data_IF_132783271867
#
_entry.id   IF_132783271867
#
_cell.length_a   1.000
_cell.length_b   1.000
_cell.length_c   1.000
_cell.angle_alpha   90.00
_cell.angle_beta   90.00
_cell.angle_gamma   90.00
#
_symmetry.space_group_name_H-M   'P 1'
#
loop_
_entity.id
_entity.type
_entity.pdbx_description
1 polymer ?
#
# COMPACT_ATOMS: atom_id res chain seq x y z
N UNK A 1 16.51 -4.11 9.98
CA UNK A 1 17.56 -4.83 9.51
C UNK A 1 18.62 -3.90 9.06
N UNK A 2 19.88 -4.27 9.32
CA UNK A 2 20.83 -3.42 8.99
C UNK A 2 21.27 -3.14 7.50
N UNK A 3 21.63 -2.49 6.69
CA UNK A 3 21.82 -2.24 5.25
C UNK A 3 23.03 -3.22 5.09
N UNK A 4 23.87 -3.18 5.72
CA UNK A 4 24.73 -4.21 5.29
C UNK A 4 24.36 -5.92 5.29
N UNK A 5 23.54 -6.00 6.34
CA UNK A 5 22.72 -7.47 6.62
C UNK A 5 21.96 -7.74 5.06
N UNK A 6 21.50 -7.16 4.92
CA UNK A 6 20.95 -7.14 3.60
C UNK A 6 21.80 -7.28 2.22
N UNK A 7 22.44 -6.23 2.20
CA UNK A 7 23.67 -6.43 1.29
C UNK A 7 24.59 -7.64 1.47
N UNK A 8 24.88 -8.33 2.50
CA UNK A 8 25.43 -9.95 2.82
C UNK A 8 24.21 -10.72 1.89
N UNK A 9 23.29 -10.77 2.60
CA UNK A 9 21.75 -11.22 2.04
C UNK A 9 21.93 -11.77 0.76
N UNK A 10 21.90 -10.56 0.13
CA UNK A 10 21.79 -10.26 -1.39
C UNK A 10 22.74 -10.68 -2.13
N UNK A 11 24.27 -10.47 -1.90
CA UNK A 11 25.23 -11.40 -2.40
C UNK A 11 25.79 -13.00 -2.43
N UNK A 12 24.81 -13.42 -1.34
CA UNK A 12 24.51 -14.80 -0.93
C UNK A 12 23.74 -15.56 -2.31
N UNK A 13 22.93 -15.04 -2.91
CA UNK A 13 22.30 -15.45 -4.13
C UNK A 13 22.97 -15.33 -5.27
N UNK A 14 23.05 -16.62 -6.29
CA UNK A 14 23.54 -16.36 -7.56
C UNK A 14 23.24 -15.25 -8.56
N UNK A 15 24.03 -14.42 -9.27
CA UNK A 15 23.93 -13.15 -10.16
C UNK A 15 23.74 -11.63 -9.36
N UNK A 16 23.86 -11.67 -8.14
CA UNK A 16 23.54 -10.94 -6.54
C UNK A 16 24.75 -10.68 -5.89
N UNK A 17 25.96 -10.84 -6.22
CA UNK A 17 27.76 -11.20 -5.97
C UNK A 17 28.48 -10.00 -5.94
N UNK A 18 27.81 -8.78 -6.81
CA UNK A 18 28.42 -7.87 -6.51
C UNK A 18 27.93 -6.67 -6.12
N UNK A 19 26.49 -6.69 -5.69
CA UNK A 19 25.55 -6.08 -4.75
C UNK A 19 26.49 -5.04 -4.08
N UNK A 20 26.14 -3.76 -4.30
CA UNK A 20 27.13 -2.88 -2.82
C UNK A 20 25.41 -2.31 -2.39
N UNK A 21 26.01 -1.26 -1.23
CA UNK A 21 25.05 -0.26 -0.64
C UNK A 21 24.97 0.88 -2.03
N UNK A 22 25.45 1.19 -2.16
CA UNK A 22 25.68 2.49 -3.75
C UNK A 22 23.93 1.48 -5.18
N UNK A 23 24.27 0.86 -4.90
CA UNK A 23 23.11 0.10 -5.99
C UNK A 23 22.29 -0.24 -5.47
N UNK A 24 21.37 -0.29 -4.00
CA UNK A 24 20.64 -0.01 -3.25
C UNK A 24 19.63 1.46 -3.06
N UNK A 25 20.93 2.53 -2.67
CA UNK A 25 20.69 3.43 -2.70
C UNK A 25 19.94 4.08 -3.87
N UNK A 26 20.92 4.13 -5.20
CA UNK A 26 20.77 4.24 -6.30
C UNK A 26 18.80 3.82 -6.75
N UNK A 27 19.02 2.46 -6.54
CA UNK A 27 17.69 1.90 -7.04
C UNK A 27 16.33 2.42 -5.90
N UNK A 28 16.70 3.32 -4.86
CA UNK A 28 15.65 3.73 -4.20
C UNK A 28 15.49 5.26 -4.88
N UNK A 29 16.53 5.69 -5.21
CA UNK A 29 16.15 7.02 -5.64
C UNK A 29 16.11 6.97 -6.97
N UNK A 30 16.25 5.76 -8.02
CA UNK A 30 15.30 6.02 -9.27
C UNK A 30 13.65 5.67 -8.99
N UNK A 31 13.25 5.43 -7.98
CA UNK A 31 12.15 4.25 -8.03
C UNK A 31 10.86 5.34 -7.74
N UNK A 32 10.14 5.02 -8.93
CA UNK A 32 8.61 5.77 -9.29
C UNK A 32 8.20 5.96 -7.84
N UNK A 33 8.16 4.82 -7.39
CA UNK A 33 7.39 4.54 -5.84
C UNK A 33 7.96 4.38 -4.73
N UNK A 34 8.42 5.32 -3.39
CA UNK A 34 9.15 4.78 -2.32
C UNK A 34 7.67 3.73 -1.62
N UNK A 35 9.30 2.42 -1.78
CA UNK A 35 8.64 1.39 -1.36
C UNK A 35 9.35 1.05 -0.16
N UNK A 36 10.53 1.20 -0.29
CA UNK A 36 11.64 0.76 0.82
C UNK A 36 12.04 2.58 1.66
N UNK A 37 12.56 2.85 3.20
CA UNK A 37 13.15 3.88 3.51
C UNK A 37 14.64 3.33 4.00
N UNK A 38 15.62 4.00 3.93
CA UNK A 38 17.07 3.70 4.79
C UNK A 38 16.80 4.80 6.06
N UNK A 39 17.23 4.36 7.00
CA UNK A 39 17.31 5.85 8.04
C UNK A 39 18.63 5.00 8.91
N UNK A 40 19.43 5.75 9.55
CA UNK A 40 20.57 5.29 10.70
C UNK A 40 21.43 3.63 9.96
N UNK A 41 21.29 4.19 8.98
CA UNK A 41 22.12 2.48 8.56
C UNK A 41 21.34 1.35 8.39
N UNK A 42 20.20 1.04 8.41
CA UNK A 42 19.27 0.38 8.33
C UNK A 42 18.24 0.64 7.53
N UNK A 43 17.68 -0.28 6.51
CA UNK A 43 16.29 -0.37 5.46
C UNK A 43 15.46 -0.92 6.20
N UNK A 44 13.82 -0.33 5.90
CA UNK A 44 12.42 -1.19 5.87
C UNK A 44 11.54 -1.21 4.37
N UNK A 45 10.76 -1.76 4.50
CA UNK A 45 10.02 -1.37 3.42
C UNK A 45 8.81 -0.65 4.36
N UNK A 46 8.19 0.50 3.71
CA UNK A 46 7.34 1.07 4.22
C UNK A 46 5.87 0.57 4.14
N UNK A 47 5.86 -0.58 3.27
CA UNK A 47 3.84 -0.88 3.59
C UNK A 47 4.44 -1.94 2.16
N UNK A 48 3.27 -3.21 2.36
CA UNK A 48 3.02 -4.10 1.88
C UNK A 48 3.38 -5.42 2.62
N UNK A 49 3.71 -5.69 3.99
CA UNK A 49 4.04 -6.53 4.40
C UNK A 49 3.42 -8.06 4.93
N UNK A 50 3.32 -8.83 4.99
CA UNK A 50 2.62 -10.03 4.69
C UNK A 50 3.39 -11.31 5.80
N UNK A 51 4.08 -10.81 6.72
CA UNK A 51 4.34 -11.26 7.79
C UNK A 51 3.26 -11.42 9.28
N UNK A 52 3.41 -13.01 9.74
CA UNK A 52 2.18 -12.78 10.78
C UNK A 52 2.10 -12.06 11.64
N UNK A 53 3.67 -11.27 12.02
CA UNK A 53 3.90 -10.16 13.16
C UNK A 53 3.17 -9.04 12.61
N UNK A 54 2.32 -8.33 13.46
CA UNK A 54 1.95 -7.04 12.82
C UNK A 54 2.96 -5.96 13.15
N UNK A 55 3.09 -5.24 12.34
CA UNK A 55 3.79 -3.72 12.17
C UNK A 55 3.15 -2.85 12.53
N UNK A 56 4.36 -2.36 13.65
CA UNK A 56 3.16 -1.43 15.00
C UNK A 56 3.73 -0.45 13.80
N UNK A 57 2.44 0.72 13.63
CA UNK A 57 2.06 1.76 13.00
C UNK A 57 1.49 2.78 14.21
N UNK A 58 2.01 3.93 14.16
CA UNK A 58 0.91 5.18 14.69
C UNK A 58 -0.04 5.43 13.87
N UNK A 59 -1.36 5.94 14.04
CA UNK A 59 -2.19 6.37 13.93
C UNK A 59 -2.19 7.28 13.44
N UNK A 60 -2.67 7.54 12.16
CA UNK A 60 -2.59 9.31 11.62
C UNK A 60 -4.24 10.02 11.37
N UNK A 61 -4.49 11.02 11.38
CA UNK A 61 -5.33 11.40 10.46
C UNK A 61 -5.18 11.15 9.16
N UNK A 62 -6.24 10.79 8.50
CA UNK A 62 -6.37 10.81 7.04
C UNK A 62 -6.59 12.05 6.23
N UNK A 63 -6.39 12.02 4.60
CA UNK A 63 -7.17 12.88 3.82
C UNK A 63 -8.75 12.82 3.73
N UNK A 64 -9.58 13.49 3.29
CA UNK A 64 -11.10 13.40 3.59
C UNK A 64 -11.22 12.31 2.32
N UNK A 65 -10.85 12.18 1.30
CA UNK A 65 -10.71 10.90 -0.14
C UNK A 65 -9.69 9.97 0.04
N UNK A 66 -9.95 8.57 0.33
CA UNK A 66 -8.75 7.90 -0.27
C UNK A 66 -9.21 6.51 -1.00
N UNK A 67 -8.59 6.36 -2.34
CA UNK A 67 -8.99 5.44 -3.18
C UNK A 67 -8.56 4.17 -3.49
N UNK A 68 -9.27 2.82 -3.94
CA UNK A 68 -8.86 1.66 -4.06
C UNK A 68 -9.22 1.20 -5.37
N UNK A 69 -8.37 0.70 -6.28
CA UNK A 69 -7.91 -0.57 -7.50
C UNK A 69 -8.36 -1.74 -7.26
N UNK A 70 -9.11 -2.07 -7.35
CA UNK A 70 -9.97 -3.54 -7.68
C UNK A 70 -10.26 -4.06 -8.95
N UNK A 71 -10.33 -5.42 -9.29
CA UNK A 71 -11.09 -6.25 -10.27
C UNK A 71 -12.61 -6.10 -10.01
N UNK A 72 -13.19 -6.26 -11.21
CA UNK A 72 -14.61 -6.24 -11.20
C UNK A 72 -15.63 -6.96 -10.35
N UNK A 73 -14.76 -8.67 -10.43
CA UNK A 73 -15.02 -9.45 -10.01
C UNK A 73 -15.07 -9.46 -8.21
N UNK A 74 -14.56 -8.65 -7.72
CA UNK A 74 -14.55 -8.29 -6.15
C UNK A 74 -15.77 -6.77 -5.85
N UNK A 75 -16.24 -6.64 -6.66
CA UNK A 75 -16.97 -5.48 -6.21
C UNK A 75 -18.08 -5.93 -5.08
N UNK A 76 -19.20 -6.94 -5.89
CA UNK A 76 -20.08 -7.66 -4.88
C UNK A 76 -19.75 -7.79 -3.23
N UNK A 77 -18.34 -8.69 -3.34
CA UNK A 77 -17.78 -9.26 -2.01
C UNK A 77 -17.57 -7.39 -1.28
N UNK A 78 -16.84 -7.05 -1.74
CA UNK A 78 -16.45 -5.07 -1.17
C UNK A 78 -17.58 -4.22 -0.85
N UNK A 79 -18.70 -4.55 -1.78
CA UNK A 79 -19.89 -3.99 -0.98
C UNK A 79 -21.15 -4.50 0.13
N UNK A 80 -20.30 -5.89 0.50
CA UNK A 80 -21.41 -6.42 1.29
C UNK A 80 -20.24 -6.49 2.85
N UNK A 81 -19.15 -6.39 2.20
CA UNK A 81 -18.23 -6.96 3.41
C UNK A 81 -17.65 -5.72 3.65
N UNK A 82 -17.42 -4.51 3.04
CA UNK A 82 -15.71 -3.75 3.23
C UNK A 82 -14.58 -4.28 2.64
N UNK A 83 -13.62 -3.22 2.72
CA UNK A 83 -12.33 -3.27 2.07
C UNK A 83 -11.79 -4.15 3.37
N UNK A 84 -11.44 -5.36 3.23
CA UNK A 84 -10.13 -6.39 3.90
C UNK A 84 -8.83 -6.61 3.65
N UNK A 85 -8.08 -6.71 4.55
CA UNK A 85 -6.64 -6.52 4.14
C UNK A 85 -6.14 -7.70 3.14
N UNK A 86 -6.80 -8.54 3.69
CA UNK A 86 -6.64 -9.81 2.25
C UNK A 86 -5.21 -10.83 3.02
N UNK A 87 -4.38 -11.04 2.08
CA UNK A 87 -2.92 -11.52 2.17
C UNK A 87 -1.76 -10.71 2.90
N UNK A 88 -2.38 -9.50 2.93
CA UNK A 88 -1.48 -8.37 3.82
C UNK A 88 -2.12 -7.92 5.34
N UNK A 89 -1.60 -6.92 5.92
CA UNK A 89 -1.26 -6.55 7.45
C UNK A 89 -2.44 -5.19 6.91
N UNK A 90 -2.31 -4.26 5.74
CA UNK A 90 -3.72 -3.86 5.97
C UNK A 90 -4.15 -3.46 4.58
N UNK A 91 -5.55 -3.21 4.83
CA UNK A 91 -5.81 -2.33 3.31
C UNK A 91 -4.81 -1.27 2.76
N UNK A 92 -4.51 -1.08 1.54
CA UNK A 92 -3.73 -0.21 0.25
C UNK A 92 -5.11 0.70 0.03
N UNK A 93 -4.41 2.03 0.11
CA UNK A 93 -5.27 3.16 -0.11
C UNK A 93 -4.51 3.71 -0.86
N UNK A 94 -5.18 5.04 -2.67
CA UNK A 94 -4.05 5.83 -3.15
C UNK A 94 -5.07 6.90 -2.80
N UNK A 95 -3.71 7.85 -2.99
CA UNK A 95 -4.38 9.51 -2.87
C UNK A 95 -5.05 9.62 -3.86
N UNK A 96 -5.36 9.52 -5.25
CA UNK A 96 -5.01 9.82 -6.16
C UNK A 96 -5.64 8.65 -6.82
N UNK A 97 -7.41 9.12 -7.74
CA UNK A 97 -7.59 7.84 -9.26
C UNK A 97 -6.86 7.32 -9.84
N UNK A 98 -5.36 7.87 -10.59
CA UNK A 98 -4.86 7.34 -11.24
C UNK A 98 -3.66 6.32 -10.79
N UNK A 99 -3.37 6.37 -9.52
CA UNK A 99 -2.70 5.26 -9.15
C UNK A 99 -3.47 4.17 -8.32
N UNK A 100 -5.02 4.61 -8.49
CA UNK A 100 -5.77 3.49 -7.99
C UNK A 100 -5.83 2.70 -8.99
N UNK A 101 -6.23 3.28 -10.11
CA UNK A 101 -6.32 2.41 -11.67
C UNK A 101 -5.61 1.50 -11.93
N UNK A 102 -3.59 2.28 -11.62
CA UNK A 102 -2.72 1.80 -12.22
C UNK A 102 -2.69 0.51 -10.95
N UNK A 103 -2.89 0.75 -9.69
CA UNK A 103 -2.52 -0.73 -8.79
C UNK A 103 -3.71 -1.75 -9.61
N UNK A 104 -5.22 -1.17 -9.61
CA UNK A 104 -6.38 -2.57 -9.45
C UNK A 104 -5.42 -2.55 -11.12
N UNK A 105 -5.26 -1.96 -11.85
CA UNK A 105 -4.95 -2.43 -13.56
C UNK A 105 -3.81 -3.96 -13.56
N UNK A 106 -3.42 -3.86 -12.85
CA UNK A 106 -2.61 -5.45 -12.41
C UNK A 106 -3.00 -6.29 -11.51
N UNK A 107 -4.81 -6.48 -11.70
CA UNK A 107 -5.51 -7.80 -11.41
C UNK A 107 -6.79 -7.82 -12.47
N UNK A 108 -7.15 -6.61 -13.23
CA UNK A 108 -7.94 -6.75 -13.97
C UNK A 108 -7.78 -5.74 -15.41
N UNK A 109 -7.74 -5.53 -16.80
CA UNK A 109 -7.80 -4.77 -18.06
C UNK A 109 -8.32 -3.49 -17.69
N UNK A 110 -9.68 -4.07 -17.08
CA UNK A 110 -10.24 -2.42 -16.82
C UNK A 110 -11.09 -2.51 -15.28
N UNK A 111 -10.01 -2.20 -13.74
CA UNK A 111 -9.86 -1.76 -12.90
C UNK A 111 -11.32 -1.35 -12.47
N UNK A 112 -11.55 -1.15 -11.31
CA UNK A 112 -13.08 -0.17 -10.55
C UNK A 112 -12.37 0.53 -9.93
N UNK A 113 -12.48 1.56 -9.58
CA UNK A 113 -11.84 2.62 -8.45
C UNK A 113 -12.92 3.06 -7.31
N UNK A 114 -12.84 2.60 -6.14
CA UNK A 114 -13.49 2.65 -5.19
C UNK A 114 -13.08 3.94 -4.90
N UNK A 115 -13.64 5.17 -4.35
CA UNK A 115 -14.04 6.07 -3.36
C UNK A 115 -13.84 5.64 -1.93
N UNK A 116 -13.74 5.92 -0.89
CA UNK A 116 -13.00 5.63 0.43
C UNK A 116 -13.62 7.11 1.05
N UNK A 117 -14.85 7.27 1.45
CA UNK A 117 -14.87 8.51 2.92
C UNK A 117 -13.94 8.31 3.97
N UNK A 118 -12.51 8.59 4.05
CA UNK A 118 -12.22 8.48 5.01
C UNK A 118 -11.66 9.49 6.29
N UNK A 119 -12.62 10.46 6.01
CA UNK A 119 -12.59 11.36 7.11
C UNK A 119 -14.36 10.25 7.48
N UNK A 120 -15.16 10.06 7.61
CA UNK A 120 -16.18 9.57 8.04
C UNK A 120 -15.81 8.24 8.64
N UNK A 121 -14.84 7.24 7.90
CA UNK A 121 -14.60 6.39 8.18
C UNK A 121 -13.59 7.00 9.83
N UNK A 122 -12.60 7.49 9.65
CA UNK A 122 -11.87 7.89 10.96
C UNK A 122 -12.78 8.48 12.21
N UNK A 123 -13.80 9.09 11.84
CA UNK A 123 -14.55 10.02 12.66
C UNK A 123 -14.96 8.75 12.97
N UNK A 124 -15.71 7.37 12.57
CA UNK A 124 -16.11 6.00 12.84
C UNK A 124 -14.82 5.33 13.77
N UNK A 125 -14.09 5.85 14.01
CA UNK A 125 -12.43 5.20 14.67
C UNK A 125 -12.08 4.06 13.66
N UNK A 126 -12.15 4.29 12.67
CA UNK A 126 -11.12 3.66 11.85
C UNK A 126 -9.58 3.83 11.77
N UNK A 127 -9.03 3.33 12.12
CA UNK A 127 -7.63 3.63 12.17
C UNK A 127 -6.57 4.04 10.66
N UNK A 128 -6.54 5.00 10.76
CA UNK A 128 -5.59 4.75 9.29
C UNK A 128 -4.04 4.82 9.45
N UNK A 129 -2.94 4.77 8.85
CA UNK A 129 -1.86 5.05 8.90
C UNK A 129 -1.29 5.77 7.47
N UNK A 130 -0.50 6.68 8.01
CA UNK A 130 0.77 6.52 7.04
C UNK A 130 1.61 6.05 5.81
N UNK A 131 1.10 5.45 4.81
CA UNK A 131 2.58 4.80 4.25
C UNK A 131 3.30 5.52 3.79
N UNK A 132 3.29 6.53 2.73
CA UNK A 132 4.03 7.59 1.88
C UNK A 132 3.27 8.62 1.42
N UNK A 133 4.01 9.71 0.92
CA UNK A 133 2.84 10.77 0.41
C UNK A 133 1.86 10.22 -1.03
N UNK A 134 1.88 8.99 -1.62
CA UNK A 134 0.73 8.45 -1.98
C UNK A 134 0.03 7.06 -1.71
N UNK A 135 0.51 6.63 -0.59
CA UNK A 135 -0.07 5.67 0.00
C UNK A 135 -0.68 5.33 1.28
N UNK A 136 -2.01 5.40 1.56
CA UNK A 136 -2.44 5.44 3.06
C UNK A 136 -2.74 3.77 3.95
N UNK A 137 -2.57 3.32 4.70
CA UNK A 137 -2.93 2.36 4.92
C UNK A 137 -3.78 2.32 5.95
N UNK A 138 -5.02 1.45 5.93
CA UNK A 138 -6.25 0.98 7.09
C UNK A 138 -6.14 -0.02 7.57
N UNK A 139 -7.22 -0.39 8.53
CA UNK A 139 -7.34 -1.63 9.43
C UNK A 139 -8.27 -2.98 7.94
N UNK A 140 -9.67 -2.38 8.41
CA UNK A 140 -10.60 -2.62 7.63
C UNK A 140 -11.46 -1.25 7.24
N UNK A 141 -12.09 -1.16 6.30
CA UNK A 141 -12.96 -0.26 5.61
C UNK A 141 -14.63 -0.91 5.41
N UNK A 142 -15.41 -0.99 6.73
CA UNK A 142 -16.81 -1.05 6.30
C UNK A 142 -17.58 -0.84 4.70
N UNK A 143 -18.57 -1.17 4.38
CA UNK A 143 -18.85 -0.97 3.05
C UNK A 143 -19.62 0.47 3.25
N UNK A 144 -20.31 0.71 4.06
CA UNK A 144 -20.76 2.22 4.19
C UNK A 144 -19.74 3.56 3.90
N UNK A 145 -18.51 3.15 4.16
CA UNK A 145 -17.76 4.45 3.77
C UNK A 145 -17.20 4.08 2.18
N UNK A 146 -17.70 3.13 1.52
CA UNK A 146 -16.66 2.69 0.06
C UNK A 146 -18.29 2.98 -0.63
N UNK A 147 -18.11 3.63 -2.00
CA UNK A 147 -18.67 4.02 -3.19
C UNK A 147 -17.86 3.29 -4.54
N UNK A 148 -18.37 2.73 -5.11
CA UNK A 148 -18.08 2.13 -6.52
C UNK A 148 -18.63 3.70 -7.81
N UNK A 149 -17.41 4.41 -8.37
CA UNK A 149 -18.10 5.12 -9.42
C UNK A 149 -17.56 4.53 -10.47
N UNK A 150 -19.26 3.83 -11.12
CA UNK A 150 -18.84 3.56 -12.86
C UNK A 150 -18.68 4.50 -13.65
N UNK A 151 -17.09 4.53 -13.94
CA UNK A 151 -16.56 6.19 -15.20
C UNK A 151 -17.65 5.29 -16.54
N UNK A 152 -19.12 6.40 -15.78
CA UNK A 152 -20.06 6.20 -17.27
C UNK A 152 -19.37 7.34 -18.22
N UNK A 153 -18.94 6.35 -19.07
CA UNK A 153 -18.75 6.78 -20.75
C UNK A 153 -19.80 7.26 -21.36
#
# INVERSE_FOLDING_TARGET
>A
MGLGEVVAALRSRPGWESVGVADIEETLAAASKQRHEIRDGRIRAIYGHSLPERIERTPTTPPDLLYHGTSPDNLERVMREGLLPMSRQFVHLSTDVEMAWAVGSRHASRPVVLHIDATAAHAAGIPFYKGNDKVWLADEVPPRFVTAQTLTN
#
